data_IF_008781641105
#
_entry.id   IF_008781641105
#
_cell.length_a   1.000
_cell.length_b   1.000
_cell.length_c   1.000
_cell.angle_alpha   90.00
_cell.angle_beta   90.00
_cell.angle_gamma   90.00
#
_symmetry.space_group_name_H-M   'P 1'
#
loop_
_entity.id
_entity.type
_entity.pdbx_description
1 polymer ?
#
# COMPACT_ATOMS: atom_id res chain seq x y z
N UNK A 1 17.69 -67.71 20.58
CA UNK A 1 17.16 -66.66 20.27
C UNK A 1 17.32 -66.33 19.26
N UNK A 2 16.28 -65.86 18.24
CA UNK A 2 15.94 -66.16 16.91
C UNK A 2 16.74 -65.33 15.99
N UNK A 3 17.52 -66.31 14.89
CA UNK A 3 18.12 -65.19 13.62
C UNK A 3 16.87 -64.63 12.55
N UNK A 4 17.10 -63.63 11.99
CA UNK A 4 16.85 -62.93 10.53
C UNK A 4 17.96 -62.30 9.88
N UNK A 5 18.00 -62.91 8.66
CA UNK A 5 19.07 -62.62 7.74
C UNK A 5 17.30 -62.73 6.74
N UNK A 6 17.55 -61.65 5.51
CA UNK A 6 16.29 -62.06 4.39
C UNK A 6 16.01 -60.34 3.76
N UNK A 7 16.19 -60.01 2.66
CA UNK A 7 16.52 -59.89 1.43
C UNK A 7 16.26 -59.33 0.62
N UNK A 8 17.33 -58.49 -0.55
CA UNK A 8 16.62 -57.73 -1.02
C UNK A 8 15.65 -57.70 -2.04
N UNK A 9 14.46 -57.02 -2.64
CA UNK A 9 13.55 -57.22 -3.60
C UNK A 9 14.07 -56.08 -4.34
N UNK A 10 13.79 -56.27 -5.80
CA UNK A 10 14.31 -55.30 -6.93
C UNK A 10 13.22 -54.12 -7.16
N UNK A 11 13.65 -53.12 -7.52
CA UNK A 11 12.44 -52.50 -8.34
C UNK A 11 11.02 -52.42 -8.62
N UNK A 12 10.51 -51.61 -8.62
CA UNK A 12 9.57 -50.81 -9.40
C UNK A 12 9.79 -49.42 -9.75
N UNK A 13 10.52 -48.75 -10.42
CA UNK A 13 10.79 -47.83 -11.09
C UNK A 13 9.21 -46.87 -11.24
N UNK A 14 8.20 -46.86 -10.14
CA UNK A 14 7.41 -45.84 -10.77
C UNK A 14 7.59 -44.16 -11.40
N UNK A 15 7.95 -44.01 -12.38
CA UNK A 15 8.08 -42.58 -12.86
C UNK A 15 7.07 -41.76 -12.62
N UNK A 16 6.68 -41.35 -11.56
CA UNK A 16 5.97 -40.15 -10.98
C UNK A 16 6.34 -39.08 -11.82
N UNK A 17 5.66 -38.72 -13.00
CA UNK A 17 6.07 -37.13 -13.60
C UNK A 17 5.09 -36.31 -13.13
N UNK A 18 6.27 -35.51 -12.38
CA UNK A 18 5.91 -34.70 -11.61
C UNK A 18 6.06 -33.24 -12.66
N UNK A 19 4.55 -33.09 -12.85
CA UNK A 19 4.30 -32.24 -13.92
C UNK A 19 3.99 -30.83 -13.00
N UNK A 20 5.69 -29.89 -13.04
CA UNK A 20 5.62 -28.94 -12.14
C UNK A 20 5.02 -27.60 -13.02
N UNK A 21 3.84 -27.40 -12.13
CA UNK A 21 2.76 -26.10 -12.66
C UNK A 21 3.91 -25.17 -11.91
N UNK A 22 4.21 -24.20 -13.63
CA UNK A 22 4.51 -23.43 -13.90
C UNK A 22 3.48 -22.05 -13.16
N UNK A 23 3.86 -21.37 -12.07
CA UNK A 23 2.74 -20.49 -10.99
C UNK A 23 3.42 -19.27 -12.06
N UNK A 24 2.72 -18.89 -12.90
CA UNK A 24 2.90 -17.31 -13.46
C UNK A 24 2.69 -16.51 -12.33
N UNK A 25 3.44 -15.73 -11.66
CA UNK A 25 3.72 -15.03 -11.06
C UNK A 25 2.97 -13.82 -11.50
N UNK A 26 1.80 -13.14 -10.93
CA UNK A 26 0.81 -12.33 -11.38
C UNK A 26 2.51 -10.65 -11.20
N UNK A 27 2.92 -10.11 -12.19
CA UNK A 27 3.42 -9.16 -12.49
C UNK A 27 3.45 -8.03 -11.59
N UNK A 28 4.32 -7.02 -10.31
CA UNK A 28 4.36 -6.01 -9.58
C UNK A 28 3.37 -5.24 -10.33
N UNK A 29 2.04 -4.59 -9.51
CA UNK A 29 1.47 -3.81 -9.68
C UNK A 29 2.46 -2.17 -9.62
N UNK A 30 2.93 -1.88 -10.83
CA UNK A 30 3.72 -0.73 -11.15
C UNK A 30 2.51 0.62 -10.13
N UNK A 31 3.96 1.56 -9.73
CA UNK A 31 3.55 2.83 -9.08
C UNK A 31 3.34 3.58 -10.14
N UNK A 32 1.60 4.43 -9.93
CA UNK A 32 1.03 5.07 -11.21
C UNK A 32 0.90 6.29 -10.41
N UNK A 33 1.54 8.02 -11.24
CA UNK A 33 0.51 8.79 -10.85
C UNK A 33 0.21 9.27 -11.85
N UNK A 34 -0.75 10.32 -10.97
CA UNK A 34 -1.68 11.31 -11.27
C UNK A 34 -1.97 12.63 -11.26
N UNK A 35 -2.42 13.87 -11.58
CA UNK A 35 -2.64 14.97 -11.10
C UNK A 35 -3.74 14.89 -10.96
N UNK A 36 -4.20 15.59 -10.07
CA UNK A 36 -5.44 15.90 -9.31
C UNK A 36 -6.09 16.80 -8.27
N UNK A 37 -6.75 16.87 -7.77
CA UNK A 37 -7.34 17.61 -6.82
C UNK A 37 -7.50 16.83 -5.31
N UNK A 38 -6.11 17.88 -4.29
CA UNK A 38 -6.16 16.53 -3.25
C UNK A 38 -6.02 17.78 -1.76
N UNK A 39 -6.41 17.61 -0.63
CA UNK A 39 -6.63 18.25 0.70
C UNK A 39 -5.88 17.69 2.10
N UNK A 40 -5.42 18.14 2.56
CA UNK A 40 -5.11 17.29 3.83
C UNK A 40 -5.90 18.98 4.97
N UNK A 41 -6.68 17.82 5.87
CA UNK A 41 -6.92 18.97 7.31
C UNK A 41 -6.35 17.97 8.71
N UNK A 42 -6.10 18.71 9.42
CA UNK A 42 -5.58 18.11 10.33
C UNK A 42 -5.83 18.91 11.86
N UNK A 43 -6.49 18.46 12.56
CA UNK A 43 -7.01 19.20 14.17
C UNK A 43 -7.60 20.79 13.41
N UNK A 44 -8.69 20.78 12.29
CA UNK A 44 -9.31 21.46 12.08
C UNK A 44 -8.27 22.66 10.82
N UNK A 45 -7.13 22.68 11.21
CA UNK A 45 -6.64 23.15 9.94
C UNK A 45 -6.26 22.79 8.44
N UNK A 46 -6.57 23.67 7.64
CA UNK A 46 -6.29 22.86 6.40
C UNK A 46 -4.14 23.25 5.83
N UNK A 47 -3.58 22.18 5.30
CA UNK A 47 -2.35 22.22 5.36
C UNK A 47 -2.22 22.33 3.99
N UNK A 48 -2.85 20.89 3.29
CA UNK A 48 -3.00 21.37 1.51
C UNK A 48 -4.45 21.38 1.07
N UNK A 49 -4.36 22.25 -0.34
CA UNK A 49 -5.31 22.52 -0.41
C UNK A 49 -4.55 22.98 -2.16
N UNK A 50 -4.62 21.75 -2.95
CA UNK A 50 -4.29 21.91 -4.09
C UNK A 50 -5.44 21.26 -5.37
N UNK A 51 -5.46 22.20 -6.30
CA UNK A 51 -6.51 21.89 -7.62
C UNK A 51 -5.89 21.44 -8.81
N UNK A 52 -6.25 20.51 -9.25
CA UNK A 52 -5.38 19.73 -10.70
C UNK A 52 -3.99 19.42 -11.10
N UNK A 53 -3.44 20.30 -10.28
CA UNK A 53 -1.93 20.01 -9.83
C UNK A 53 -1.17 19.14 -8.89
N UNK A 54 -2.03 19.13 -8.07
CA UNK A 54 -1.90 17.91 -6.85
C UNK A 54 -1.27 16.41 -7.58
N UNK A 55 -0.03 15.68 -7.35
CA UNK A 55 0.29 14.73 -7.35
C UNK A 55 -0.29 13.63 -6.88
N UNK A 56 -0.54 12.50 -6.87
CA UNK A 56 -1.32 11.69 -6.72
C UNK A 56 -0.64 10.71 -7.12
N UNK A 57 0.31 10.00 -6.33
CA UNK A 57 0.99 8.69 -6.57
C UNK A 57 0.56 7.40 -5.78
N UNK A 58 -0.28 6.06 -6.49
CA UNK A 58 -0.26 4.84 -5.84
C UNK A 58 0.47 4.00 -5.86
N UNK A 59 1.41 3.85 -4.61
CA UNK A 59 2.06 3.12 -4.05
C UNK A 59 2.03 1.66 -4.20
N UNK A 60 1.31 1.47 -5.34
CA UNK A 60 0.73 -0.27 -5.78
C UNK A 60 -0.75 -0.82 -5.91
N UNK A 61 -0.89 -2.25 -5.91
CA UNK A 61 -1.90 -2.37 -6.10
C UNK A 61 -3.00 -2.94 -5.10
N UNK A 62 -2.81 -2.56 -3.68
CA UNK A 62 -3.73 -2.72 -2.67
C UNK A 62 -4.67 -0.87 -2.58
N UNK A 63 -4.19 -0.20 -3.36
CA UNK A 63 -5.31 0.97 -3.70
C UNK A 63 -4.72 1.96 -2.22
N UNK A 64 -3.26 2.39 -1.85
CA UNK A 64 -2.18 2.60 -0.89
C UNK A 64 -2.22 4.12 -1.82
N UNK A 65 -1.49 5.30 -0.90
CA UNK A 65 -1.13 6.46 -2.22
C UNK A 65 -0.57 7.83 -1.35
N UNK A 66 0.27 8.01 -1.97
CA UNK A 66 0.02 9.70 -1.72
C UNK A 66 -0.22 11.04 -2.15
N UNK A 67 -0.25 11.64 -1.60
CA UNK A 67 -0.81 13.07 -1.66
C UNK A 67 0.54 14.41 -1.82
N UNK A 68 0.79 14.81 -2.72
CA UNK A 68 1.92 16.15 -2.90
C UNK A 68 3.53 15.26 -2.35
N UNK A 69 3.22 14.62 -2.30
CA UNK A 69 4.59 13.60 -2.00
C UNK A 69 5.82 13.47 -3.52
N UNK A 70 7.13 13.54 -3.35
CA UNK A 70 7.82 13.31 -4.48
C UNK A 70 7.97 14.96 -5.40
N UNK A 71 7.81 15.99 -4.60
CA UNK A 71 8.18 17.06 -5.54
C UNK A 71 9.70 17.47 -5.18
N UNK A 72 10.38 18.37 -5.63
CA UNK A 72 12.00 19.04 -5.26
C UNK A 72 12.01 19.63 -3.98
N UNK A 73 10.32 20.41 -3.36
CA UNK A 73 10.04 20.92 -2.40
C UNK A 73 9.20 20.99 -2.16
N UNK A 74 8.39 19.92 -1.18
CA UNK A 74 7.40 19.51 -0.64
C UNK A 74 6.73 20.41 0.13
N UNK A 75 5.49 20.98 0.19
CA UNK A 75 4.92 21.79 1.06
C UNK A 75 5.08 20.27 2.24
N UNK A 76 3.15 20.19 2.91
CA UNK A 76 2.91 19.31 3.50
C UNK A 76 2.24 18.40 2.24
N UNK A 77 2.49 17.27 2.83
CA UNK A 77 2.34 15.98 2.45
C UNK A 77 1.69 14.95 3.22
N UNK A 78 1.20 13.57 2.57
CA UNK A 78 0.54 12.42 3.72
C UNK A 78 0.04 11.31 2.58
N UNK A 79 0.47 10.33 3.48
CA UNK A 79 0.68 8.87 2.82
C UNK A 79 -0.63 8.08 3.45
N UNK A 80 -1.38 7.33 3.02
CA UNK A 80 -2.71 7.06 2.81
C UNK A 80 -2.29 5.55 2.65
N UNK A 81 -2.59 4.37 3.44
CA UNK A 81 -2.18 3.13 3.50
C UNK A 81 -3.50 2.33 4.64
N UNK A 82 -3.67 1.50 2.87
CA UNK A 82 -4.85 0.91 3.07
C UNK A 82 -4.63 -0.65 4.05
N UNK A 83 -5.53 -0.24 4.39
CA UNK A 83 -5.86 -1.63 5.82
C UNK A 83 -7.02 -2.71 5.48
N UNK A 84 -7.36 -3.36 6.40
CA UNK A 84 -7.90 -4.62 6.44
C UNK A 84 -9.68 -3.65 6.81
N UNK A 85 -10.60 -4.15 6.46
CA UNK A 85 -11.87 -4.29 6.67
C UNK A 85 -12.22 -2.54 6.29
N UNK A 86 -11.51 -2.09 5.14
CA UNK A 86 -11.81 -1.02 4.37
C UNK A 86 -11.43 0.59 5.60
N UNK A 87 -10.30 0.04 6.34
CA UNK A 87 -9.84 1.24 7.41
C UNK A 87 -8.46 1.43 6.21
N UNK A 88 -8.33 2.78 6.88
CA UNK A 88 -6.67 3.04 5.98
C UNK A 88 -6.06 3.59 7.70
N UNK A 89 -4.76 3.62 7.07
CA UNK A 89 -3.56 4.56 8.37
C UNK A 89 -2.87 5.36 7.71
N UNK A 90 -3.25 6.78 8.31
CA UNK A 90 -2.43 8.14 7.42
C UNK A 90 -1.48 9.09 8.11
N UNK A 91 -0.63 8.91 7.77
CA UNK A 91 0.60 9.37 8.41
C UNK A 91 0.75 10.71 7.57
N UNK A 92 1.82 11.75 8.13
CA UNK A 92 2.35 13.13 7.00
C UNK A 92 3.71 13.27 7.57
N UNK A 93 4.08 14.30 6.99
CA UNK A 93 5.40 15.09 7.02
C UNK A 93 5.29 15.97 8.39
N UNK A 94 4.06 16.43 8.78
CA UNK A 94 4.12 17.78 10.37
C UNK A 94 4.69 18.56 10.13
N UNK A 95 6.29 18.77 9.78
CA UNK A 95 6.98 20.14 9.15
C UNK A 95 7.10 20.10 7.79
N UNK A 96 6.93 20.97 7.03
CA UNK A 96 6.88 21.07 5.50
C UNK A 96 8.35 20.97 4.72
N UNK A 97 9.36 21.32 5.69
CA UNK A 97 10.73 20.98 5.26
C UNK A 97 10.86 19.16 5.31
N UNK A 98 10.70 18.21 6.77
CA UNK A 98 10.89 16.75 6.69
C UNK A 98 10.45 15.99 5.14
N UNK A 99 11.68 15.02 4.66
CA UNK A 99 11.46 14.46 3.78
C UNK A 99 10.52 12.85 3.87
N UNK A 100 10.02 13.00 5.27
CA UNK A 100 9.07 11.58 5.64
C UNK A 100 7.93 11.89 5.91
N UNK A 101 7.07 11.04 5.85
CA UNK A 101 5.97 11.01 6.30
C UNK A 101 5.93 10.41 7.67
N UNK A 102 6.77 11.11 8.83
CA UNK A 102 6.97 10.19 10.00
C UNK A 102 5.76 9.92 10.85
N UNK A 103 4.77 11.37 10.91
CA UNK A 103 3.77 11.68 11.84
C UNK A 103 2.90 10.99 11.40
N UNK A 104 2.11 10.37 12.67
CA UNK A 104 0.60 9.60 12.40
C UNK A 104 -0.29 10.23 12.61
N UNK A 105 -1.29 10.11 11.91
CA UNK A 105 -2.74 10.67 12.42
C UNK A 105 -3.60 9.94 12.64
N UNK A 106 -3.64 8.86 12.41
CA UNK A 106 -4.58 7.93 12.73
C UNK A 106 -4.26 6.02 12.02
N UNK A 107 -4.89 5.60 12.68
CA UNK A 107 -5.65 4.20 11.36
C UNK A 107 -7.05 4.02 11.83
N UNK A 108 -7.90 4.62 12.10
CA UNK A 108 -9.33 4.87 11.91
C UNK A 108 -10.22 5.71 10.75
N UNK A 109 -9.43 6.01 10.08
CA UNK A 109 -9.67 6.60 8.59
C UNK A 109 -10.71 5.46 7.84
N UNK A 110 -12.10 6.17 6.93
CA UNK A 110 -12.87 5.70 6.50
C UNK A 110 -13.12 6.39 5.14
N UNK A 111 -13.32 5.67 4.03
CA UNK A 111 -13.43 5.94 2.99
C UNK A 111 -15.14 7.06 2.70
N UNK A 112 -15.08 7.86 2.36
CA UNK A 112 -16.59 8.91 2.38
C UNK A 112 -15.98 9.45 0.81
N UNK A 113 -16.55 9.23 -0.47
CA UNK A 113 -15.93 9.79 -1.66
C UNK A 113 -14.80 9.89 -1.94
N UNK A 114 -14.20 10.61 -2.41
CA UNK A 114 -12.97 10.58 -2.73
C UNK A 114 -12.29 11.34 -1.52
N UNK A 115 -12.41 11.22 -0.41
CA UNK A 115 -12.03 11.48 0.88
C UNK A 115 -12.04 10.06 1.94
N UNK A 116 -10.97 10.28 2.32
CA UNK A 116 -10.44 9.39 3.94
C UNK A 116 -10.67 10.31 5.41
N UNK A 117 -11.41 10.26 5.98
CA UNK A 117 -11.87 11.12 7.50
C UNK A 117 -11.57 10.00 8.22
N UNK A 118 -10.78 10.56 9.01
CA UNK A 118 -10.49 9.81 11.05
C UNK A 118 -10.94 10.72 11.93
N UNK A 119 -11.05 10.55 13.30
CA UNK A 119 -10.99 11.40 13.68
C UNK A 119 -9.94 12.78 14.19
N UNK A 120 -9.21 12.71 13.87
CA UNK A 120 -7.90 14.29 13.42
C UNK A 120 -8.23 14.64 12.67
N UNK A 121 -7.75 14.40 11.11
CA UNK A 121 -7.77 14.79 9.70
C UNK A 121 -8.62 14.06 8.85
N UNK A 122 -8.38 14.63 7.89
CA UNK A 122 -9.42 14.46 6.54
C UNK A 122 -8.55 14.68 5.69
N UNK A 123 -8.09 13.45 4.44
CA UNK A 123 -7.24 13.59 3.11
C UNK A 123 -8.52 13.68 2.76
N UNK A 124 -8.43 14.43 1.26
CA UNK A 124 -8.99 13.78 0.15
C UNK A 124 -8.22 14.19 -1.21
N UNK A 125 -8.23 13.10 -1.88
CA UNK A 125 -8.27 12.94 -3.55
C UNK A 125 -8.85 12.85 -4.45
N UNK A 126 -9.11 13.54 -5.33
CA UNK A 126 -9.78 13.43 -6.64
C UNK A 126 -9.12 13.35 -7.72
N UNK A 127 -9.23 12.55 -8.80
CA UNK A 127 -8.39 12.40 -10.59
C UNK A 127 -9.11 14.07 -10.67
N UNK A 128 -8.43 14.62 -11.45
CA UNK A 128 -8.65 15.71 -12.09
C UNK A 128 -8.94 15.54 -13.61
#
# INVERSE_FOLDING_TARGET
>A
MKHATATAALAAMGVLATTTAMTVGAPPAEAKTIAGDCSLTVDGKVYVDIKKTCRIEFMGGDGSFTINAGTTKPGYFAYVTMMEKGLASVSWNETPKSMSAQAPLGEDFRRKGGCWIGKRAKVCAFKG
#
